data_IF_114646233374
#
_entry.id   IF_114646233374
#
_cell.length_a   1.000
_cell.length_b   1.000
_cell.length_c   1.000
_cell.angle_alpha   90.00
_cell.angle_beta   90.00
_cell.angle_gamma   90.00
#
_symmetry.space_group_name_H-M   'P 1'
#
loop_
_entity.id
_entity.type
_entity.pdbx_description
1 polymer ?
#
# COMPACT_ATOMS: atom_id res chain seq x y z
N UNK A 1 -3.95 -25.89 -18.05
CA UNK A 1 -4.29 -25.06 -17.03
C UNK A 1 -2.65 -24.16 -17.10
N UNK A 2 -3.17 -23.02 -17.15
CA UNK A 2 -2.00 -22.05 -16.88
C UNK A 2 -1.53 -21.34 -15.43
N UNK A 3 -0.10 -21.90 -15.04
CA UNK A 3 0.32 -21.08 -13.50
C UNK A 3 0.55 -19.76 -14.13
N UNK A 4 -0.45 -19.19 -12.69
CA UNK A 4 0.18 -18.36 -12.72
C UNK A 4 1.88 -18.10 -12.45
N UNK A 5 2.49 -16.50 -12.95
CA UNK A 5 3.74 -16.14 -12.64
C UNK A 5 3.82 -15.71 -10.94
N UNK A 6 4.98 -15.50 -10.59
CA UNK A 6 5.35 -14.92 -9.36
C UNK A 6 4.96 -13.46 -9.37
N UNK A 7 5.17 -13.17 -9.96
CA UNK A 7 4.62 -11.81 -10.62
C UNK A 7 2.88 -11.62 -10.28
N UNK A 8 2.47 -12.71 -11.17
CA UNK A 8 1.17 -12.40 -11.05
C UNK A 8 0.24 -12.26 -9.87
N UNK A 9 0.89 -13.72 -9.25
CA UNK A 9 0.40 -14.00 -7.64
C UNK A 9 0.46 -12.77 -6.60
N UNK A 10 1.79 -12.53 -6.92
CA UNK A 10 2.36 -11.13 -6.21
C UNK A 10 1.45 -9.62 -6.27
N UNK A 11 0.80 -9.41 -7.05
CA UNK A 11 0.28 -8.42 -7.48
C UNK A 11 -1.37 -8.66 -7.16
N UNK A 12 -1.47 -9.70 -7.10
CA UNK A 12 -3.53 -10.55 -6.74
C UNK A 12 -3.49 -9.83 -5.17
N UNK A 13 -1.73 -10.56 -4.80
CA UNK A 13 -2.10 -10.73 -3.05
C UNK A 13 -2.34 -9.38 -2.29
N UNK A 14 -1.19 -8.36 -3.12
CA UNK A 14 -1.33 -7.26 -2.65
C UNK A 14 -2.43 -6.28 -3.08
N UNK A 15 -2.89 -6.05 -4.12
CA UNK A 15 -4.46 -5.47 -4.84
C UNK A 15 -4.98 -6.04 -3.62
N UNK A 16 -5.69 -7.37 -3.61
CA UNK A 16 -6.56 -8.09 -2.03
C UNK A 16 -6.37 -7.79 -0.96
N UNK A 17 -5.32 -7.31 -0.38
CA UNK A 17 -5.03 -6.55 0.65
C UNK A 17 -5.20 -5.42 0.68
N UNK A 18 -5.01 -4.69 -0.38
CA UNK A 18 -5.40 -3.13 -0.36
C UNK A 18 -7.10 -2.88 -0.12
N UNK A 19 -7.55 -3.76 -1.16
CA UNK A 19 -9.01 -3.77 -0.59
C UNK A 19 -9.94 -4.46 0.35
N UNK A 20 -9.14 -4.92 1.06
CA UNK A 20 -9.68 -5.76 2.70
C UNK A 20 -9.58 -4.76 3.08
N UNK A 21 -8.18 -3.93 3.51
CA UNK A 21 -7.74 -3.05 4.42
C UNK A 21 -9.01 -1.62 3.80
N UNK A 22 -9.05 -1.50 2.93
CA UNK A 22 -9.93 0.04 2.97
C UNK A 22 -11.34 -0.65 3.08
N UNK A 23 -11.71 -1.45 2.90
CA UNK A 23 -12.86 -2.40 3.67
C UNK A 23 -13.27 -2.47 5.02
N UNK A 24 -12.13 -2.13 5.62
CA UNK A 24 -11.92 -2.32 7.75
C UNK A 24 -11.03 -3.31 7.84
N UNK A 25 -10.83 -4.24 7.12
CA UNK A 25 -9.92 -5.43 7.46
C UNK A 25 -8.93 -5.30 7.84
N UNK A 26 -8.34 -4.76 9.12
CA UNK A 26 -6.94 -5.07 8.99
C UNK A 26 -6.52 -6.24 9.64
N UNK A 27 -7.49 -7.33 10.32
CA UNK A 27 -6.41 -8.22 10.33
C UNK A 27 -5.46 -9.26 9.00
N UNK A 28 -5.90 -8.83 8.06
CA UNK A 28 -5.68 -9.00 6.35
C UNK A 28 -4.22 -9.07 6.57
N UNK A 29 -3.44 -7.50 7.14
CA UNK A 29 -1.94 -7.74 7.16
C UNK A 29 -1.05 -8.73 8.25
N UNK A 30 -2.23 -9.43 8.59
CA UNK A 30 -1.42 -10.16 9.54
C UNK A 30 -1.15 -11.90 8.61
N UNK A 31 -1.74 -11.78 7.40
CA UNK A 31 -1.57 -12.96 6.49
C UNK A 31 -0.59 -12.34 5.41
N UNK A 32 -0.62 -11.22 5.15
CA UNK A 32 0.02 -10.84 4.59
C UNK A 32 1.68 -10.69 4.39
N UNK A 33 1.93 -10.16 5.93
CA UNK A 33 3.09 -9.62 6.58
C UNK A 33 3.91 -10.71 6.99
N UNK A 34 5.05 -10.56 6.75
CA UNK A 34 6.08 -11.55 7.28
C UNK A 34 6.53 -11.02 9.09
N UNK A 35 6.28 -11.89 10.07
CA UNK A 35 6.83 -11.62 11.48
C UNK A 35 7.78 -10.46 11.75
N UNK A 36 8.92 -10.38 10.70
CA UNK A 36 10.31 -9.93 10.85
C UNK A 36 10.25 -9.03 9.89
N UNK A 37 8.51 -7.93 9.29
CA UNK A 37 8.82 -6.92 8.43
C UNK A 37 9.34 -5.97 8.82
N UNK A 38 10.42 -5.59 7.98
CA UNK A 38 10.85 -4.28 7.75
C UNK A 38 10.48 -3.39 6.99
N UNK A 39 10.16 -2.02 7.50
CA UNK A 39 9.43 -0.80 7.44
C UNK A 39 10.37 -0.01 6.88
N UNK A 40 10.41 1.04 5.79
CA UNK A 40 11.29 2.05 5.27
C UNK A 40 10.39 3.48 5.82
N UNK A 41 9.53 3.41 5.53
CA UNK A 41 8.41 4.68 6.06
C UNK A 41 8.96 5.50 7.01
N UNK A 42 9.05 6.86 6.55
CA UNK A 42 9.87 7.24 7.56
C UNK A 42 8.29 7.43 9.21
N UNK A 43 8.74 7.35 10.17
CA UNK A 43 7.84 7.02 11.50
C UNK A 43 7.06 6.21 11.93
N UNK A 44 6.63 5.15 10.68
CA UNK A 44 6.11 3.84 10.52
C UNK A 44 7.19 2.89 11.58
N UNK A 45 6.86 1.84 12.14
CA UNK A 45 7.73 1.33 12.83
C UNK A 45 7.59 -0.20 11.90
N UNK A 46 8.82 -0.88 12.06
CA UNK A 46 8.93 -2.16 11.94
C UNK A 46 8.50 -3.25 12.80
N UNK A 47 8.19 -4.30 11.93
CA UNK A 47 7.63 -5.28 12.68
C UNK A 47 6.54 -5.58 12.35
N UNK A 48 5.61 -7.05 12.11
CA UNK A 48 4.28 -6.84 12.12
C UNK A 48 2.81 -6.51 12.97
N UNK A 49 3.44 -7.03 13.94
CA UNK A 49 2.91 -6.42 15.19
C UNK A 49 2.70 -4.99 15.41
N UNK A 50 4.17 -4.31 15.63
CA UNK A 50 4.05 -2.89 16.19
C UNK A 50 3.40 -2.00 14.66
N UNK A 51 3.82 -2.98 13.47
CA UNK A 51 2.77 -1.90 12.15
C UNK A 51 1.49 -2.16 12.09
N UNK A 52 1.00 -3.43 12.70
CA UNK A 52 -0.69 -3.42 12.66
C UNK A 52 -1.01 -2.82 13.37
N UNK A 53 -0.48 -2.48 14.89
CA UNK A 53 -1.06 -1.43 15.69
C UNK A 53 -1.18 0.02 15.50
N UNK A 54 0.02 0.35 14.63
CA UNK A 54 0.28 1.84 14.26
C UNK A 54 -0.59 2.67 13.10
N UNK A 55 -0.94 0.93 11.76
CA UNK A 55 -2.01 1.48 10.82
C UNK A 55 -3.39 1.58 11.29
N UNK A 56 -3.55 0.53 12.44
CA UNK A 56 -5.15 0.62 12.67
C UNK A 56 -5.42 1.89 13.00
N UNK A 57 -4.25 3.31 13.92
CA UNK A 57 -4.97 4.54 14.79
C UNK A 57 -4.02 5.35 13.46
N UNK A 58 -3.54 5.40 12.34
CA UNK A 58 -3.25 6.44 11.28
C UNK A 58 -4.20 6.58 10.44
N UNK A 59 -4.33 8.08 10.09
CA UNK A 59 -5.46 8.53 8.94
C UNK A 59 -5.88 6.81 7.66
N UNK A 60 -4.46 6.85 7.24
CA UNK A 60 -4.60 5.71 6.13
C UNK A 60 -5.85 4.30 6.92
N UNK A 61 -6.24 3.89 7.96
CA UNK A 61 -7.13 3.13 8.19
C UNK A 61 -8.84 3.77 7.82
N UNK A 62 -8.94 4.85 7.56
CA UNK A 62 -10.19 5.87 7.40
C UNK A 62 -10.25 6.28 6.24
N UNK A 63 -9.26 6.02 5.11
CA UNK A 63 -8.77 6.89 3.76
C UNK A 63 -9.56 5.81 3.19
N UNK A 64 -9.77 6.44 2.31
CA UNK A 64 -10.53 6.26 0.61
C UNK A 64 -9.17 5.69 -0.01
N UNK A 65 -8.53 4.48 -0.97
CA UNK A 65 -7.48 4.32 -1.56
C UNK A 65 -7.65 4.04 -3.03
N UNK A 66 -7.45 5.19 -3.52
CA UNK A 66 -8.03 5.01 -5.01
C UNK A 66 -6.68 3.89 -5.68
N UNK A 67 -6.80 2.98 -6.47
CA UNK A 67 -4.82 2.27 -6.75
C UNK A 67 -5.45 3.04 -8.12
N UNK A 68 -4.51 3.45 -8.81
CA UNK A 68 -3.83 4.40 -10.02
C UNK A 68 -3.57 3.35 -11.00
N UNK A 69 -2.23 2.65 -10.31
CA UNK A 69 -1.28 1.49 -11.27
C UNK A 69 -0.80 1.03 -10.30
N UNK A 70 -0.54 -0.56 -10.38
CA UNK A 70 -0.06 -1.86 -10.06
C UNK A 70 0.90 -2.25 -11.26
N UNK A 71 2.38 -2.26 -10.44
CA UNK A 71 3.27 -2.74 -11.65
C UNK A 71 3.72 -3.76 -10.79
N UNK A 72 4.06 -5.15 -11.12
CA UNK A 72 4.84 -6.18 -10.17
C UNK A 72 5.79 -7.10 -11.43
N UNK A 73 7.04 -7.23 -10.50
CA UNK A 73 7.71 -8.64 -10.76
C UNK A 73 7.49 -9.42 -10.03
N UNK A 74 8.61 -10.52 -10.25
CA UNK A 74 8.74 -11.67 -9.26
C UNK A 74 8.98 -11.60 -7.65
N UNK A 75 9.86 -10.33 -7.21
CA UNK A 75 10.19 -9.73 -6.06
C UNK A 75 9.75 -8.69 -5.44
N UNK A 76 8.79 -7.27 -6.12
CA UNK A 76 8.21 -6.18 -6.10
C UNK A 76 6.86 -6.18 -6.59
N UNK A 77 6.12 -5.57 -5.93
CA UNK A 77 5.36 -5.03 -5.99
C UNK A 77 5.00 -3.48 -5.80
N UNK A 78 4.86 -2.74 -7.06
CA UNK A 78 4.36 -0.78 -6.73
C UNK A 78 3.08 -0.98 -7.24
N UNK A 79 2.45 0.00 -6.20
CA UNK A 79 1.45 0.60 -5.89
C UNK A 79 1.14 2.14 -5.79
N UNK A 80 0.67 2.83 -7.37
CA UNK A 80 0.43 3.94 -6.94
C UNK A 80 -0.83 4.36 -6.96
N UNK A 81 -1.15 5.24 -5.85
CA UNK A 81 -2.43 5.37 -5.46
C UNK A 81 -2.69 6.64 -5.02
N UNK A 82 -4.03 6.94 -4.99
CA UNK A 82 -4.58 8.23 -4.51
C UNK A 82 -5.39 8.03 -3.11
N UNK A 83 -4.80 8.32 -1.89
CA UNK A 83 -4.92 8.33 -1.00
C UNK A 83 -5.61 9.82 -0.13
N UNK A 84 -7.31 9.80 0.37
CA UNK A 84 -7.82 10.86 0.63
C UNK A 84 -8.82 10.29 1.73
N UNK A 85 -8.96 11.80 2.72
CA UNK A 85 -9.88 11.24 3.99
C UNK A 85 -10.74 12.70 3.79
N UNK A 86 -12.00 12.53 4.33
CA UNK A 86 -12.99 13.49 5.04
C UNK A 86 -12.64 14.73 5.06
N UNK A 87 -11.11 14.79 5.95
CA UNK A 87 -10.56 16.59 6.63
C UNK A 87 -9.39 16.70 5.30
N UNK A 88 -9.00 15.79 4.26
CA UNK A 88 -8.05 16.34 3.57
C UNK A 88 -8.83 15.63 2.10
N UNK A 89 -9.49 16.04 1.58
CA UNK A 89 -10.40 15.75 -0.10
C UNK A 89 -9.48 15.74 -1.19
N UNK A 90 -8.39 16.82 -1.11
CA UNK A 90 -7.34 16.94 -2.25
C UNK A 90 -6.39 15.29 -2.03
N UNK A 91 -6.00 15.28 -0.84
CA UNK A 91 -5.00 14.29 -0.15
C UNK A 91 -3.49 14.39 -0.52
N UNK A 92 -3.18 12.92 -0.67
CA UNK A 92 -1.92 12.59 -0.99
C UNK A 92 -1.97 11.47 -2.25
N UNK A 93 -1.09 11.88 -3.38
CA UNK A 93 -0.44 10.76 -4.05
C UNK A 93 0.79 10.02 -3.41
N UNK A 94 0.66 8.82 -3.50
CA UNK A 94 0.95 7.45 -2.72
C UNK A 94 1.44 6.55 -3.36
N UNK A 95 3.15 5.92 -3.19
CA UNK A 95 3.36 5.29 -4.08
C UNK A 95 4.60 4.35 -3.32
N UNK A 96 3.56 2.72 -2.82
CA UNK A 96 3.89 1.73 -2.23
C UNK A 96 4.96 0.98 -2.97
N UNK A 97 6.46 0.63 -2.30
CA UNK A 97 6.88 -0.70 -2.96
C UNK A 97 7.16 -1.62 -1.90
N UNK A 98 6.57 -3.02 -2.40
CA UNK A 98 6.33 -3.73 -1.35
C UNK A 98 7.15 -5.04 -1.95
N UNK A 99 8.45 -5.86 -1.07
CA UNK A 99 9.20 -6.67 -1.65
C UNK A 99 8.77 -8.17 -1.09
N UNK A 100 8.13 -9.16 -1.68
CA UNK A 100 7.78 -9.90 -1.63
C UNK A 100 8.60 -11.41 -1.09
N UNK A 101 8.11 -12.19 -0.02
CA UNK A 101 8.92 -13.75 -0.33
C UNK A 101 8.49 -14.04 0.07
N UNK A 102 7.71 -15.38 -0.32
CA UNK A 102 7.15 -16.65 -0.37
C UNK A 102 5.52 -16.51 -0.26
N UNK A 103 4.95 -15.05 -1.32
CA UNK A 103 3.70 -14.87 -1.12
C UNK A 103 3.57 -13.80 0.30
N UNK A 104 4.28 -13.44 0.87
CA UNK A 104 4.44 -12.27 2.28
C UNK A 104 5.51 -11.06 1.49
N UNK A 105 4.36 -10.23 2.49
CA UNK A 105 5.51 -9.15 2.35
C UNK A 105 6.78 -8.88 3.25
N UNK A 106 8.16 -8.81 2.60
CA UNK A 106 9.16 -8.85 3.78
C UNK A 106 9.69 -7.22 3.79
N UNK A 107 9.24 -6.29 3.30
CA UNK A 107 10.03 -5.39 3.37
C UNK A 107 9.55 -4.08 2.71
N UNK A 108 9.32 -2.39 2.74
CA UNK A 108 8.36 -1.95 2.55
C UNK A 108 9.16 -0.35 2.63
N UNK A 109 8.81 0.40 1.34
CA UNK A 109 9.27 1.51 0.96
C UNK A 109 7.97 2.33 0.68
N UNK A 110 8.01 3.41 0.75
CA UNK A 110 7.18 4.49 -0.01
C UNK A 110 7.35 6.02 0.18
N UNK A 111 6.53 6.50 -1.27
CA UNK A 111 6.94 8.07 -1.38
C UNK A 111 5.38 8.79 -1.25
N UNK A 112 5.60 9.25 -0.53
CA UNK A 112 4.38 10.46 -0.34
C UNK A 112 4.61 11.66 -0.98
N UNK A 113 2.99 12.48 -1.49
CA UNK A 113 3.29 14.04 -2.32
C UNK A 113 2.14 14.41 -2.00
N UNK A 114 1.76 15.08 -1.18
CA UNK A 114 0.46 16.28 -0.97
C UNK A 114 -0.19 16.75 -2.76
N UNK A 115 -1.33 16.27 -2.65
CA UNK A 115 -1.79 16.94 -4.13
C UNK A 115 -2.04 18.37 -3.93
N UNK A 116 -1.18 19.04 -4.32
CA UNK A 116 -1.39 20.86 -4.74
C UNK A 116 -2.81 21.32 -5.52
N UNK A 117 -3.25 22.66 -5.61
CA UNK A 117 -4.39 22.84 -6.21
C UNK A 117 -4.38 22.72 -8.07
N UNK A 118 -5.37 22.05 -8.24
CA UNK A 118 -5.31 21.57 -9.50
C UNK A 118 -4.71 22.70 -10.44
N UNK A 119 -4.48 23.88 -10.25
CA UNK A 119 -4.17 25.04 -11.44
C UNK A 119 -2.46 24.50 -11.83
N UNK A 120 -1.68 23.69 -10.63
CA UNK A 120 -0.56 23.34 -10.81
C UNK A 120 -0.10 22.22 -11.19
N UNK A 121 -1.05 21.92 -11.57
CA UNK A 121 -1.31 19.89 -12.30
C UNK A 121 -2.25 19.66 -13.14
N UNK A 122 -2.39 20.67 -14.94
CA UNK A 122 -2.80 20.83 -15.20
C UNK A 122 -3.08 19.29 -16.15
N UNK A 123 -2.57 18.41 -16.21
CA UNK A 123 -2.69 16.92 -16.62
C UNK A 123 -3.08 15.71 -15.35
N UNK A 124 -2.95 16.29 -13.96
CA UNK A 124 -3.67 15.55 -12.94
C UNK A 124 -2.10 15.20 -12.48
N UNK A 125 -1.91 14.63 -11.30
CA UNK A 125 -1.32 13.70 -10.66
C UNK A 125 -1.06 12.00 -10.96
N UNK A 126 -1.98 11.37 -11.56
CA UNK A 126 -2.66 10.28 -11.40
C UNK A 126 -2.74 9.78 -13.08
#
# INVERSE_FOLDING_TARGET
MSEDSKATRNKRLVVDGFRRFAAGDVEVLRTLLREDFVEHSPDNPSGREAFMAFVARAPVARARLDLKRVVADDDHVVVHYHMTTDDDPRGVAVVDIWRMVDGRIAEHWDVLQPVPDAARTPHGMF
#
